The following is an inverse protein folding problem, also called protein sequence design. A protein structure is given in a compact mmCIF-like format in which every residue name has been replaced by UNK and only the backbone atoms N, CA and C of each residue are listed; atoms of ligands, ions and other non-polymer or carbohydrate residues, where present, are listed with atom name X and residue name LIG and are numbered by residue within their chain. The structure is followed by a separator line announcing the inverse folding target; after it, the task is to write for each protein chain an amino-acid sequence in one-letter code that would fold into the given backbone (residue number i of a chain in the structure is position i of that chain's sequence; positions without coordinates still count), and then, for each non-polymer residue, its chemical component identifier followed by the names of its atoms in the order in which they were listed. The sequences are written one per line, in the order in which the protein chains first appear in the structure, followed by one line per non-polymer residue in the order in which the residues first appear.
data_IF_350890754406
#
_entry.id   IF_350890754406
#
_cell.length_a   1.000
_cell.length_b   1.000
_cell.length_c   1.000
_cell.angle_alpha   90.00
_cell.angle_beta   90.00
_cell.angle_gamma   90.00
#
_symmetry.space_group_name_H-M   'P 1'
#
loop_
_entity.id
_entity.type
_entity.pdbx_description
1 polymer ?
#
# COMPACT_ATOMS: atom_id res chain seq x y z
N UNK A 1 -21.07 24.24 63.56
CA UNK A 1 -22.67 24.86 62.78
C UNK A 1 -21.83 25.86 62.00
N UNK A 2 -22.72 26.57 61.04
CA UNK A 2 -22.90 26.02 59.76
C UNK A 2 -22.61 25.76 58.81
N UNK A 3 -22.32 25.26 57.56
CA UNK A 3 -23.63 24.32 56.72
C UNK A 3 -24.34 25.21 56.05
N UNK A 4 -24.43 25.17 54.82
CA UNK A 4 -25.27 25.48 53.70
C UNK A 4 -24.98 25.09 52.38
N UNK A 5 -25.39 23.93 52.40
CA UNK A 5 -26.20 23.21 51.11
C UNK A 5 -27.11 23.78 50.54
N UNK A 6 -26.77 23.55 49.47
CA UNK A 6 -27.77 23.39 48.17
C UNK A 6 -27.93 22.35 47.36
N UNK A 7 -28.67 21.70 47.63
CA UNK A 7 -29.41 20.93 46.35
C UNK A 7 -31.01 21.69 45.93
N UNK A 8 -31.90 21.05 45.18
CA UNK A 8 -32.16 20.41 44.03
C UNK A 8 -33.02 20.73 43.08
N UNK A 9 -32.63 21.03 41.78
CA UNK A 9 -33.42 20.24 40.66
C UNK A 9 -33.06 20.29 39.33
N UNK A 10 -32.99 19.71 38.48
CA UNK A 10 -33.43 18.34 38.41
C UNK A 10 -34.53 18.11 37.12
N UNK A 11 -33.85 18.84 35.73
CA UNK A 11 -34.59 18.66 34.76
C UNK A 11 -33.49 17.20 33.79
N UNK A 12 -34.05 16.48 33.55
CA UNK A 12 -33.78 14.72 32.68
C UNK A 12 -33.61 15.33 31.24
N UNK A 13 -32.85 15.07 30.62
CA UNK A 13 -32.35 14.67 29.00
C UNK A 13 -32.39 13.24 28.49
N UNK A 14 -33.60 12.89 28.15
CA UNK A 14 -33.60 11.43 27.72
C UNK A 14 -32.43 11.03 27.15
N UNK A 15 -32.25 9.83 28.14
CA UNK A 15 -31.29 8.57 26.68
C UNK A 15 -31.96 8.15 25.83
N UNK A 16 -31.55 8.37 24.72
CA UNK A 16 -31.92 7.06 23.51
C UNK A 16 -30.85 6.40 23.28
N UNK A 17 -31.01 5.24 23.67
CA UNK A 17 -30.45 4.28 23.33
C UNK A 17 -31.09 3.65 21.90
N UNK A 18 -30.05 4.08 21.00
CA UNK A 18 -31.06 3.08 19.50
C UNK A 18 -29.85 1.79 19.68
N UNK A 19 -30.08 0.83 19.93
CA UNK A 19 -29.43 -0.26 19.46
C UNK A 19 -29.87 -0.82 17.86
N UNK A 20 -28.63 -0.47 17.11
CA UNK A 20 -28.99 -1.05 15.74
C UNK A 20 -27.53 -1.53 15.32
N UNK A 21 -27.30 -3.16 15.86
CA UNK A 21 -26.59 -3.94 15.13
C UNK A 21 -26.66 -3.63 13.35
N UNK A 22 -25.56 -3.42 13.11
CA UNK A 22 -25.02 -2.80 11.65
C UNK A 22 -24.34 -3.81 10.87
N UNK A 23 -24.42 -5.24 10.84
CA UNK A 23 -23.50 -5.77 9.60
C UNK A 23 -23.24 -4.99 8.53
N UNK A 24 -22.03 -4.76 8.70
CA UNK A 24 -21.58 -4.14 7.21
C UNK A 24 -20.98 -5.42 6.14
N UNK A 25 -22.08 -5.48 5.56
CA UNK A 25 -21.58 -6.54 4.52
C UNK A 25 -21.09 -5.36 3.31
N UNK A 26 -20.19 -6.26 2.57
CA UNK A 26 -19.61 -5.47 0.97
C UNK A 26 -20.83 -5.00 0.22
N UNK A 27 -21.19 -3.50 0.47
CA UNK A 27 -21.76 -2.86 -0.79
C UNK A 27 -21.55 -3.44 -2.06
N UNK A 28 -21.61 -4.50 -2.91
CA UNK A 28 -22.11 -4.31 -4.00
C UNK A 28 -23.01 -3.31 -4.89
N UNK A 29 -22.35 -2.49 -5.30
CA UNK A 29 -23.40 -0.94 -6.07
C UNK A 29 -23.90 -1.96 -6.98
N UNK A 30 -25.53 -2.06 -7.13
CA UNK A 30 -25.84 -2.78 -8.46
C UNK A 30 -26.12 -1.16 -9.60
N UNK A 31 -25.49 -1.59 -10.31
CA UNK A 31 -25.99 -0.58 -11.66
C UNK A 31 -26.94 -0.82 -12.36
N UNK A 32 -28.41 -0.09 -12.07
CA UNK A 32 -29.50 -0.34 -12.50
C UNK A 32 -29.50 0.37 -14.29
N UNK A 33 -29.78 -0.44 -15.17
CA UNK A 33 -29.21 0.56 -16.40
C UNK A 33 -30.69 0.93 -16.53
N UNK A 34 -31.20 2.31 -16.60
CA UNK A 34 -32.65 2.79 -17.69
C UNK A 34 -32.38 3.33 -18.90
N UNK A 35 -32.72 2.48 -19.61
CA UNK A 35 -33.22 2.37 -20.88
C UNK A 35 -33.77 3.72 -21.95
N UNK A 36 -32.96 4.23 -22.74
CA UNK A 36 -33.47 5.45 -23.96
C UNK A 36 -32.26 6.49 -24.00
N UNK A 37 -31.84 6.51 -25.00
CA UNK A 37 -32.48 6.68 -26.58
C UNK A 37 -31.22 5.41 -27.68
N UNK A 38 -31.89 5.49 -28.80
CA UNK A 38 -31.17 4.45 -29.76
C UNK A 38 -30.19 5.76 -30.86
N UNK A 39 -29.10 5.12 -30.94
CA UNK A 39 -28.34 5.93 -31.64
C UNK A 39 -27.90 5.28 -32.78
N UNK A 40 -27.50 5.87 -33.71
CA UNK A 40 -27.68 3.92 -35.37
C UNK A 40 -26.02 4.51 -35.28
N UNK A 41 -25.00 3.28 -35.26
CA UNK A 41 -24.08 2.53 -36.02
C UNK A 41 -23.94 3.29 -36.83
N UNK A 42 -22.68 4.44 -37.62
CA UNK A 42 -22.07 4.47 -38.65
C UNK A 42 -20.99 3.70 -38.73
N UNK A 43 -21.20 2.50 -39.92
CA UNK A 43 -19.98 1.50 -39.71
C UNK A 43 -19.19 2.47 -40.34
N UNK A 44 -17.79 2.68 -39.88
CA UNK A 44 -16.79 2.08 -40.85
C UNK A 44 -15.26 1.52 -40.45
N UNK A 45 -14.73 0.73 -41.27
CA UNK A 45 -14.09 -0.69 -41.08
C UNK A 45 -12.66 -0.13 -40.96
N UNK A 46 -12.41 -0.17 -39.51
CA UNK A 46 -10.90 -0.51 -38.51
C UNK A 46 -9.98 -1.78 -39.19
N UNK A 47 -9.24 -1.50 -40.24
CA UNK A 47 -8.38 -2.02 -40.70
C UNK A 47 -7.69 -2.61 -39.20
N UNK A 48 -7.67 -4.47 -38.64
CA UNK A 48 -6.99 -4.87 -38.07
C UNK A 48 -5.83 -5.42 -38.96
N UNK A 49 -4.36 -4.04 -38.49
CA UNK A 49 -3.12 -4.63 -38.60
C UNK A 49 -2.47 -4.76 -37.74
N UNK A 50 -2.54 -5.40 -36.62
CA UNK A 50 -1.92 -6.07 -35.40
C UNK A 50 -0.23 -5.68 -35.88
N UNK A 51 0.72 -5.00 -35.96
CA UNK A 51 2.22 -5.18 -36.05
C UNK A 51 2.52 -5.38 -34.29
N UNK A 52 2.27 -6.80 -33.68
CA UNK A 52 3.10 -6.55 -32.69
C UNK A 52 4.26 -6.44 -32.49
N UNK A 53 4.58 -4.97 -32.01
CA UNK A 53 6.00 -4.28 -31.30
C UNK A 53 6.18 -5.47 -29.88
N UNK A 54 6.78 -6.57 -30.22
CA UNK A 54 7.53 -7.39 -29.44
C UNK A 54 8.54 -6.61 -29.04
N UNK A 55 8.41 -5.67 -27.63
CA UNK A 55 9.53 -5.21 -26.89
C UNK A 55 10.37 -6.17 -26.20
N UNK A 56 11.69 -6.46 -27.16
CA UNK A 56 12.44 -7.52 -26.35
C UNK A 56 12.86 -6.66 -25.23
N UNK A 57 12.69 -7.12 -23.70
CA UNK A 57 12.96 -6.77 -22.39
C UNK A 57 13.66 -8.02 -22.22
N UNK A 58 15.02 -8.39 -22.88
CA UNK A 58 15.62 -8.95 -22.13
C UNK A 58 17.14 -8.95 -21.72
N UNK A 59 16.38 -9.11 -19.94
CA UNK A 59 17.83 -9.30 -19.00
C UNK A 59 17.67 -9.59 -17.72
N UNK A 60 16.69 -8.52 -17.65
CA UNK A 60 16.53 -7.75 -15.89
C UNK A 60 15.56 -8.31 -15.63
N UNK A 61 14.21 -8.43 -15.97
CA UNK A 61 12.86 -8.95 -15.62
C UNK A 61 12.87 -10.48 -15.52
N UNK A 62 13.74 -11.25 -16.45
CA UNK A 62 13.62 -12.59 -16.35
C UNK A 62 14.20 -12.91 -15.03
N UNK A 63 14.91 -12.19 -14.69
CA UNK A 63 15.60 -12.87 -13.24
C UNK A 63 15.06 -12.63 -12.44
N UNK A 64 14.64 -11.11 -12.29
CA UNK A 64 13.78 -10.77 -11.01
C UNK A 64 12.65 -11.60 -10.93
N UNK A 65 11.47 -11.76 -12.08
CA UNK A 65 10.56 -12.84 -11.69
C UNK A 65 10.72 -14.28 -11.32
N UNK A 66 12.28 -14.78 -11.53
CA UNK A 66 12.91 -15.83 -11.40
C UNK A 66 13.19 -16.04 -9.43
N UNK A 67 13.71 -14.89 -9.43
CA UNK A 67 14.16 -14.56 -7.80
C UNK A 67 13.27 -14.32 -6.86
N UNK A 68 12.08 -13.67 -7.25
CA UNK A 68 11.25 -13.89 -6.68
C UNK A 68 10.03 -14.78 -6.55
N UNK A 69 9.85 -15.61 -7.66
CA UNK A 69 9.05 -17.07 -7.76
C UNK A 69 10.25 -18.06 -6.63
N UNK A 70 11.35 -18.41 -6.44
CA UNK A 70 11.98 -19.03 -5.78
C UNK A 70 12.05 -18.02 -4.43
N UNK A 71 11.76 -16.75 -3.60
CA UNK A 71 11.92 -16.51 -2.28
C UNK A 71 10.76 -16.82 -2.04
N UNK A 72 9.70 -17.21 -2.38
CA UNK A 72 8.35 -18.22 -1.69
C UNK A 72 8.41 -19.44 -1.39
N UNK A 73 9.21 -20.25 -1.61
CA UNK A 73 9.85 -21.42 -1.67
C UNK A 73 10.61 -21.95 -0.53
N UNK A 74 9.98 -21.48 0.74
CA UNK A 74 10.84 -22.11 2.19
C UNK A 74 9.82 -22.32 3.54
N UNK A 75 10.50 -22.85 4.08
CA UNK A 75 9.80 -23.56 4.98
C UNK A 75 9.69 -22.99 6.47
N UNK A 76 8.81 -22.92 7.41
CA UNK A 76 9.18 -22.31 8.70
C UNK A 76 10.40 -23.10 9.18
N UNK A 77 11.07 -24.20 9.33
CA UNK A 77 12.56 -24.73 9.69
C UNK A 77 13.78 -24.31 9.02
N UNK A 78 13.24 -23.59 7.69
CA UNK A 78 14.42 -22.94 6.98
C UNK A 78 14.55 -21.32 7.90
N UNK A 79 13.78 -20.86 8.26
CA UNK A 79 13.60 -19.64 8.79
C UNK A 79 14.22 -19.91 10.29
N UNK A 80 13.97 -20.86 10.83
CA UNK A 80 14.92 -20.94 12.21
C UNK A 80 16.06 -21.01 11.89
N UNK A 81 16.51 -22.06 11.32
CA UNK A 81 18.15 -22.47 10.69
C UNK A 81 18.57 -20.97 10.50
N UNK A 82 18.45 -20.16 9.79
CA UNK A 82 18.66 -18.73 9.97
C UNK A 82 19.52 -18.09 11.06
N UNK A 83 19.00 -18.51 12.44
CA UNK A 83 19.64 -17.97 13.76
C UNK A 83 21.21 -18.95 13.95
N UNK A 84 21.63 -19.76 13.14
CA UNK A 84 22.71 -20.57 13.65
C UNK A 84 24.14 -20.48 12.92
N UNK A 85 23.54 -19.00 11.94
CA UNK A 85 24.60 -18.27 11.20
C UNK A 85 25.37 -17.42 11.92
N UNK A 86 26.27 -17.78 12.77
CA UNK A 86 27.17 -16.69 13.70
C UNK A 86 27.83 -15.72 12.91
N UNK A 87 27.02 -14.55 12.97
CA UNK A 87 27.72 -13.32 12.77
C UNK A 87 26.79 -12.31 13.59
N UNK A 88 27.36 -11.88 14.61
CA UNK A 88 27.15 -10.95 15.69
C UNK A 88 27.52 -9.56 15.17
N UNK A 89 27.33 -9.39 13.88
CA UNK A 89 27.73 -8.14 13.22
C UNK A 89 27.13 -6.68 13.30
N UNK A 90 28.06 -5.68 13.74
CA UNK A 90 27.11 -4.31 13.86
C UNK A 90 26.94 -4.04 12.29
N UNK A 91 26.83 -4.81 11.27
CA UNK A 91 26.46 -4.68 9.97
C UNK A 91 25.33 -4.52 9.49
N UNK A 92 24.82 -3.77 9.31
CA UNK A 92 23.80 -2.60 9.05
C UNK A 92 23.17 -3.41 7.25
N UNK A 93 24.11 -4.01 6.93
CA UNK A 93 24.23 -3.84 5.23
C UNK A 93 23.00 -4.88 4.33
N UNK A 94 23.05 -5.66 5.20
CA UNK A 94 21.36 -7.20 4.69
C UNK A 94 19.83 -5.67 5.29
N UNK A 95 20.04 -5.20 6.12
CA UNK A 95 19.04 -3.89 6.03
C UNK A 95 18.96 -2.96 5.05
N UNK A 96 20.35 -2.23 5.07
CA UNK A 96 20.20 -1.16 4.01
C UNK A 96 19.77 -1.98 2.43
N UNK A 97 20.06 -3.63 2.15
CA UNK A 97 20.08 -4.08 0.84
C UNK A 97 18.31 -4.50 0.84
N UNK A 98 17.69 -4.33 1.94
CA UNK A 98 16.14 -4.66 1.80
C UNK A 98 15.48 -2.96 1.74
N UNK A 99 16.34 -1.98 1.91
CA UNK A 99 15.71 -0.74 1.93
C UNK A 99 15.56 -0.18 0.28
N UNK A 100 17.22 -0.93 -0.19
CA UNK A 100 17.29 -0.50 -1.69
C UNK A 100 16.50 -1.27 -2.76
N UNK A 101 15.91 -2.61 -2.09
CA UNK A 101 15.11 -3.27 -3.21
C UNK A 101 13.69 -2.66 -3.15
N UNK A 102 13.12 -1.25 -2.49
CA UNK A 102 11.89 -1.04 -1.92
C UNK A 102 12.34 0.76 -2.99
N UNK A 103 13.64 1.25 -2.83
CA UNK A 103 13.81 2.58 -3.57
C UNK A 103 14.55 2.33 -4.84
N UNK A 104 13.83 1.85 -5.88
CA UNK A 104 15.05 1.42 -7.28
C UNK A 104 14.42 2.56 -8.41
N UNK A 105 15.38 2.59 -8.96
CA UNK A 105 14.66 3.47 -10.46
C UNK A 105 14.63 5.07 -9.99
N UNK A 106 15.15 5.24 -8.90
CA UNK A 106 14.83 6.77 -8.78
C UNK A 106 15.77 7.92 -9.83
N UNK A 107 16.75 7.16 -10.57
CA UNK A 107 17.57 7.87 -11.23
C UNK A 107 16.75 8.43 -12.82
N UNK A 108 15.49 7.36 -13.08
CA UNK A 108 14.14 6.88 -14.54
C UNK A 108 13.33 7.82 -13.99
N UNK A 109 13.19 9.18 -13.21
CA UNK A 109 12.04 9.61 -12.62
C UNK A 109 12.05 10.84 -13.62
N UNK A 110 13.23 11.63 -14.21
CA UNK A 110 13.02 12.15 -15.36
C UNK A 110 12.05 11.55 -16.55
N UNK A 111 12.15 10.60 -16.70
CA UNK A 111 11.36 9.70 -18.00
C UNK A 111 9.36 10.07 -16.99
N UNK A 112 9.15 10.58 -16.25
CA UNK A 112 8.07 11.09 -15.71
C UNK A 112 7.56 12.07 -15.70
N UNK A 113 6.05 12.55 -16.37
CA UNK A 113 5.62 14.00 -16.33
C UNK A 113 4.91 14.19 -15.36
N UNK A 114 4.80 15.09 -14.26
CA UNK A 114 3.26 15.34 -13.61
C UNK A 114 1.88 15.15 -13.96
N UNK A 115 1.16 14.10 -12.90
CA UNK A 115 -0.18 14.66 -13.56
C UNK A 115 -0.92 15.68 -12.46
N UNK A 116 -1.50 16.37 -13.44
CA UNK A 116 -1.91 17.76 -12.22
C UNK A 116 -3.42 17.86 -12.60
N UNK A 117 -4.01 18.33 -11.82
CA UNK A 117 -6.08 18.41 -11.06
C UNK A 117 -5.48 19.76 -9.97
N UNK A 118 -6.43 20.49 -11.38
CA UNK A 118 -6.65 21.98 -10.21
C UNK A 118 -5.38 22.65 -9.39
N UNK A 119 -4.26 22.36 -10.37
CA UNK A 119 -2.79 23.20 -10.30
C UNK A 119 -1.87 22.60 -9.25
N UNK A 120 -2.89 21.28 -8.60
CA UNK A 120 -1.66 20.18 -8.21
C UNK A 120 -1.29 19.38 -8.73
N UNK A 121 0.11 18.58 -7.88
CA UNK A 121 0.49 17.09 -8.53
C UNK A 121 0.16 16.07 -8.04
N UNK A 122 -1.06 15.22 -8.31
CA UNK A 122 -1.34 14.36 -7.75
C UNK A 122 -0.72 12.99 -8.05
N UNK A 123 -0.05 13.08 -9.02
CA UNK A 123 1.03 12.20 -9.30
C UNK A 123 1.75 11.82 -10.19
N UNK A 124 2.55 11.22 -11.00
CA UNK A 124 3.43 11.25 -12.13
C UNK A 124 3.18 10.14 -13.35
N UNK A 125 3.39 10.63 -14.66
CA UNK A 125 2.79 9.51 -15.40
C UNK A 125 4.10 9.57 -16.80
N UNK A 126 4.41 8.07 -16.89
CA UNK A 126 5.58 7.76 -17.92
C UNK A 126 5.51 8.10 -19.07
N UNK A 127 6.41 8.74 -19.91
CA UNK A 127 6.68 9.72 -21.49
C UNK A 127 5.90 8.38 -21.72
N UNK A 128 6.32 7.42 -22.14
CA UNK A 128 5.64 6.30 -23.33
C UNK A 128 4.73 5.90 -22.73
N UNK A 129 3.97 5.83 -21.37
CA UNK A 129 2.79 5.43 -21.32
C UNK A 129 0.87 6.80 -20.98
N UNK A 130 1.65 7.93 -21.73
CA UNK A 130 0.98 9.27 -22.41
C UNK A 130 0.33 8.61 -23.72
N UNK A 131 1.43 7.51 -24.48
CA UNK A 131 0.36 7.15 -25.70
C UNK A 131 -0.63 6.41 -25.94
N UNK A 132 -0.89 5.33 -24.47
CA UNK A 132 -2.24 4.93 -24.12
C UNK A 132 -3.41 6.21 -23.54
N UNK A 133 -2.91 7.24 -23.21
CA UNK A 133 -3.67 8.03 -22.05
C UNK A 133 -4.16 9.17 -23.07
N UNK A 134 -3.61 9.18 -24.24
CA UNK A 134 -3.59 10.26 -25.84
C UNK A 134 -4.79 9.36 -26.62
N UNK A 135 -5.40 8.68 -26.64
CA UNK A 135 -6.26 8.01 -27.43
C UNK A 135 -7.52 7.86 -26.21
N UNK A 136 -7.59 8.58 -25.35
CA UNK A 136 -9.10 9.01 -24.34
C UNK A 136 -8.92 10.33 -24.25
N UNK A 137 -9.06 10.84 -25.59
CA UNK A 137 -9.50 12.45 -25.37
C UNK A 137 -10.51 13.33 -24.99
N UNK A 138 -11.33 12.44 -24.68
CA UNK A 138 -12.55 13.25 -24.03
C UNK A 138 -12.24 13.06 -22.69
N UNK A 139 -10.87 12.28 -22.02
CA UNK A 139 -10.47 12.24 -20.51
C UNK A 139 -9.28 12.90 -20.15
N UNK A 140 -8.34 12.99 -20.84
CA UNK A 140 -7.12 13.44 -20.68
C UNK A 140 -6.73 14.64 -21.34
N UNK A 141 -6.17 15.71 -21.67
CA UNK A 141 -5.48 16.80 -21.75
C UNK A 141 -3.93 16.48 -21.64
N UNK A 142 -2.76 16.86 -22.69
CA UNK A 142 -0.89 16.17 -22.79
C UNK A 142 -1.01 17.48 -22.77
N UNK A 143 -0.67 18.28 -22.04
CA UNK A 143 0.03 20.02 -22.11
C UNK A 143 1.46 19.40 -22.59
N UNK A 144 2.32 19.86 -23.24
CA UNK A 144 3.28 20.48 -23.90
C UNK A 144 4.36 21.68 -23.77
N UNK A 145 5.25 22.33 -22.89
CA UNK A 145 5.70 23.16 -23.20
C UNK A 145 6.78 23.17 -24.52
N UNK A 146 6.61 24.45 -24.95
CA UNK A 146 7.15 24.84 -26.91
C UNK A 146 7.98 25.69 -25.96
N UNK A 147 8.96 25.82 -24.72
CA UNK A 147 9.67 26.85 -24.68
C UNK A 147 10.73 26.59 -24.53
N UNK A 148 11.53 25.50 -24.29
CA UNK A 148 12.73 25.01 -23.87
C UNK A 148 12.89 23.75 -24.30
N UNK A 149 14.22 22.80 -25.38
CA UNK A 149 14.09 21.63 -25.78
C UNK A 149 14.17 20.07 -24.50
N UNK A 150 13.80 21.19 -23.10
CA UNK A 150 13.40 19.71 -22.23
C UNK A 150 12.02 19.88 -22.23
N UNK A 151 11.67 18.44 -22.32
CA UNK A 151 10.25 17.95 -22.15
C UNK A 151 9.66 18.56 -20.96
N UNK A 152 9.22 19.10 -20.78
CA UNK A 152 8.24 19.79 -19.95
C UNK A 152 6.84 20.39 -20.11
N UNK A 153 6.33 18.63 -19.84
CA UNK A 153 5.08 18.62 -20.04
C UNK A 153 3.88 18.15 -19.11
N UNK A 154 2.80 18.15 -18.93
CA UNK A 154 2.04 17.40 -18.18
C UNK A 154 0.77 17.18 -18.08
N UNK A 155 0.19 15.90 -18.05
CA UNK A 155 -1.10 15.43 -17.86
C UNK A 155 -2.18 15.82 -17.08
N UNK A 156 -3.10 16.52 -17.86
CA UNK A 156 -4.64 16.58 -17.05
C UNK A 156 -5.43 16.06 -17.16
N UNK A 157 -6.75 16.40 -16.36
CA UNK A 157 -7.99 15.65 -17.28
C UNK A 157 -8.74 16.83 -17.95
N UNK A 158 -9.52 16.38 -18.91
CA UNK A 158 -10.67 17.06 -19.51
C UNK A 158 -11.39 18.24 -18.65
N UNK A 159 -11.70 19.68 -18.86
CA UNK A 159 -11.95 21.02 -18.41
C UNK A 159 -13.43 20.82 -18.12
N UNK A 160 -14.09 19.45 -18.77
CA UNK A 160 -15.79 19.44 -18.34
C UNK A 160 -15.17 18.39 -17.11
N UNK A 161 -14.30 17.65 -16.64
CA UNK A 161 -14.71 16.24 -16.11
C UNK A 161 -14.73 17.18 -14.32
N UNK A 162 -15.87 17.66 -13.83
CA UNK A 162 -15.68 18.82 -13.08
C UNK A 162 -15.50 18.74 -11.49
N UNK A 163 -16.38 16.90 -11.24
CA UNK A 163 -16.46 16.18 -10.24
C UNK A 163 -15.40 15.64 -9.58
N UNK A 164 -15.29 15.22 -8.57
CA UNK A 164 -14.51 13.89 -8.07
C UNK A 164 -15.27 12.51 -8.76
N UNK A 165 -16.49 12.64 -8.64
CA UNK A 165 -17.37 11.28 -8.95
C UNK A 165 -17.13 11.46 -10.89
N UNK A 166 -17.62 12.34 -11.20
CA UNK A 166 -17.20 12.28 -12.94
C UNK A 166 -15.67 12.18 -13.31
N UNK A 167 -14.66 12.27 -12.49
CA UNK A 167 -13.68 11.85 -12.52
C UNK A 167 -13.22 10.87 -12.10
N UNK A 168 -13.94 10.26 -11.63
CA UNK A 168 -13.37 8.85 -10.57
C UNK A 168 -14.27 7.50 -11.80
N UNK A 169 -15.45 8.09 -12.87
CA UNK A 169 -15.89 7.46 -13.18
C UNK A 169 -15.49 7.69 -15.20
N UNK A 170 -14.82 8.81 -15.22
CA UNK A 170 -13.97 8.46 -16.51
C UNK A 170 -13.14 7.58 -16.43
N UNK A 171 -12.08 7.94 -15.32
CA UNK A 171 -10.78 6.65 -15.09
C UNK A 171 -11.40 5.60 -14.86
N UNK A 172 -12.23 5.28 -13.98
CA UNK A 172 -12.60 3.39 -14.13
C UNK A 172 -12.95 3.34 -15.20
N UNK A 173 -13.73 4.07 -16.20
CA UNK A 173 -14.44 3.63 -17.95
C UNK A 173 -12.59 3.72 -18.32
N UNK A 174 -11.38 4.40 -18.50
CA UNK A 174 -10.35 4.19 -19.29
C UNK A 174 -9.52 2.67 -18.65
N UNK A 175 -9.47 2.66 -17.30
CA UNK A 175 -9.11 1.36 -16.77
C UNK A 175 -9.89 0.35 -16.94
N UNK A 176 -11.10 -0.11 -17.45
CA UNK A 176 -11.77 -0.91 -18.05
C UNK A 176 -11.58 -1.26 -19.40
N UNK A 177 -11.41 -0.27 -20.01
CA UNK A 177 -11.23 0.01 -21.43
C UNK A 177 -9.44 -0.74 -22.10
N UNK A 178 -8.75 -0.15 -21.24
CA UNK A 178 -7.36 -0.69 -20.93
C UNK A 178 -6.85 -2.34 -20.18
N UNK A 179 -7.43 -2.71 -19.93
CA UNK A 179 -7.90 -4.14 -19.24
C UNK A 179 -6.81 -4.58 -18.22
N UNK A 180 -7.05 -5.73 -17.88
CA UNK A 180 -5.85 -6.45 -16.55
C UNK A 180 -4.61 -6.42 -17.67
N UNK A 181 -4.36 -6.23 -19.15
CA UNK A 181 -2.94 -6.53 -19.99
C UNK A 181 -2.40 -5.19 -19.86
N UNK A 182 -2.63 -4.29 -19.05
CA UNK A 182 -2.56 -3.14 -19.19
C UNK A 182 -2.37 -2.72 -17.53
N UNK A 183 -3.38 -3.12 -16.97
CA UNK A 183 -3.45 -3.09 -15.17
C UNK A 183 -3.91 -4.19 -14.73
N UNK A 184 -2.62 -4.92 -14.26
CA UNK A 184 -2.74 -6.72 -14.16
C UNK A 184 -2.85 -6.35 -12.56
N UNK A 185 -4.09 -7.53 -11.96
CA UNK A 185 -4.60 -7.45 -10.82
C UNK A 185 -5.70 -6.41 -9.81
N UNK A 186 -6.47 -6.34 -10.85
CA UNK A 186 -7.94 -5.63 -10.65
C UNK A 186 -8.42 -6.09 -9.46
N UNK A 187 -8.51 -5.09 -8.39
CA UNK A 187 -8.76 -5.64 -7.20
C UNK A 187 -10.84 -4.88 -6.53
N UNK A 188 -11.33 -3.98 -7.52
CA UNK A 188 -12.35 -3.00 -7.22
C UNK A 188 -12.31 -2.62 -6.04
N UNK A 189 -10.87 -2.23 -5.76
CA UNK A 189 -10.52 -1.30 -4.40
C UNK A 189 -10.01 -0.06 -5.04
N UNK A 190 -10.77 1.33 -4.55
CA UNK A 190 -10.71 2.68 -5.04
C UNK A 190 -9.53 3.28 -3.88
N UNK A 191 -8.26 3.79 -4.82
CA UNK A 191 -7.49 5.00 -3.77
C UNK A 191 -7.83 6.19 -3.76
N UNK A 192 -7.85 6.91 -2.52
CA UNK A 192 -8.19 8.73 -3.16
C UNK A 192 -6.66 8.65 -3.49
N UNK A 193 -6.91 9.95 -4.69
CA UNK A 193 -6.14 10.72 -5.20
C UNK A 193 -5.59 12.22 -4.50
N UNK A 194 -5.06 12.41 -3.86
CA UNK A 194 -4.84 13.73 -3.61
C UNK A 194 -2.93 14.14 -3.78
N UNK A 195 -3.14 14.78 -3.41
CA UNK A 195 -1.63 16.01 -3.49
C UNK A 195 -0.66 15.22 -2.42
N UNK A 196 -1.51 15.25 -1.05
CA UNK A 196 -0.72 14.94 0.51
C UNK A 196 -1.84 14.30 1.15
N UNK A 197 -1.51 13.61 1.95
CA UNK A 197 -2.74 12.89 2.92
C UNK A 197 -2.99 13.83 3.84
N UNK A 198 -4.46 13.22 4.43
CA UNK A 198 -5.21 14.64 4.75
C UNK A 198 -5.81 15.48 4.05
N UNK A 199 -5.13 15.45 2.58
CA UNK A 199 -5.57 16.90 1.32
C UNK A 199 -6.54 16.58 0.83
N UNK A 200 -7.19 17.66 0.09
CA UNK A 200 -8.65 17.38 -0.98
C UNK A 200 -7.98 16.14 -1.66
N UNK A 201 -8.97 15.20 -1.65
CA UNK A 201 -9.80 14.03 -2.78
C UNK A 201 -9.84 14.28 -3.50
N UNK A 202 -9.39 14.37 -4.58
CA UNK A 202 -9.59 15.05 -6.61
C UNK A 202 -10.30 13.79 -6.94
N UNK A 203 -10.05 12.99 -6.89
CA UNK A 203 -10.90 11.75 -7.23
C UNK A 203 -10.79 10.25 -6.69
N UNK A 204 -11.39 9.43 -7.39
CA UNK A 204 -10.70 8.08 -6.74
C UNK A 204 -10.01 6.95 -7.77
N UNK A 205 -8.96 5.89 -7.58
CA UNK A 205 -8.17 5.38 -8.83
C UNK A 205 -8.49 3.95 -7.91
N UNK A 206 -8.76 3.33 -9.43
CA UNK A 206 -8.58 1.68 -9.00
C UNK A 206 -7.20 1.33 -8.73
N UNK A 207 -6.95 0.83 -7.54
CA UNK A 207 -5.59 0.37 -6.60
C UNK A 207 -4.38 -0.48 -7.65
N UNK A 208 -4.74 -0.97 -8.96
CA UNK A 208 -3.95 -1.66 -10.48
C UNK A 208 -3.22 -0.76 -11.13
N UNK A 209 -4.34 0.52 -11.22
CA UNK A 209 -3.61 2.07 -11.84
C UNK A 209 -2.80 2.89 -11.28
N UNK A 210 -3.14 2.23 -9.68
CA UNK A 210 -1.88 3.92 -8.95
C UNK A 210 -0.80 3.70 -9.02
N UNK A 211 0.41 2.86 -9.56
CA UNK A 211 1.47 3.18 -10.12
C UNK A 211 1.59 3.48 -11.00
N UNK A 212 0.82 3.64 -12.49
CA UNK A 212 0.63 3.93 -13.63
C UNK A 212 0.47 5.62 -13.86
N UNK A 213 -0.22 6.02 -12.97
CA UNK A 213 -0.70 6.98 -12.56
C UNK A 213 0.52 7.51 -11.35
N UNK A 214 1.25 7.47 -10.94
CA UNK A 214 2.23 7.76 -10.30
C UNK A 214 1.79 8.51 -8.98
N UNK A 215 0.40 8.15 -8.60
CA UNK A 215 -0.05 8.19 -7.51
C UNK A 215 0.30 8.45 -6.38
N UNK A 216 0.33 9.55 -5.15
CA UNK A 216 0.43 8.53 -3.46
C UNK A 216 -0.44 7.64 -3.15
N UNK A 217 0.25 6.79 -2.38
CA UNK A 217 -0.79 5.22 -2.00
C UNK A 217 -0.45 5.12 -0.43
N UNK A 218 -1.20 4.87 0.14
CA UNK A 218 -1.15 5.20 1.42
C UNK A 218 -1.45 3.49 2.24
N UNK A 219 -0.93 3.17 3.15
CA UNK A 219 -1.29 1.84 4.12
C UNK A 219 -1.14 1.70 5.42
N UNK A 220 -1.76 1.04 5.98
CA UNK A 220 -1.74 0.51 7.49
C UNK A 220 -0.53 -0.44 7.54
N UNK A 221 0.32 -0.86 8.53
CA UNK A 221 1.28 -2.12 8.81
C UNK A 221 1.48 -1.89 10.35
N UNK A 222 0.67 -2.95 11.11
CA UNK A 222 0.73 -3.37 12.65
C UNK A 222 1.54 -4.58 12.89
N UNK A 223 2.90 -4.22 13.86
CA UNK A 223 3.51 -5.20 14.07
C UNK A 223 2.62 -5.71 15.80
N UNK A 224 2.48 -6.84 15.34
CA UNK A 224 1.83 -7.68 16.45
C UNK A 224 2.80 -8.65 17.13
N UNK A 225 2.67 -7.62 18.56
CA UNK A 225 4.19 -8.48 19.30
C UNK A 225 3.45 -8.93 20.71
N UNK A 226 4.52 -9.94 21.51
CA UNK A 226 4.26 -10.34 22.97
C UNK A 226 5.69 -10.15 23.84
N UNK A 227 5.34 -9.78 25.22
CA UNK A 227 6.46 -10.12 25.97
C UNK A 227 6.63 -11.32 26.90
N UNK A 228 7.43 -12.42 26.68
CA UNK A 228 7.32 -13.59 27.64
C UNK A 228 8.73 -13.48 28.26
N UNK A 229 8.41 -13.44 29.79
CA UNK A 229 10.24 -13.55 30.17
C UNK A 229 11.17 -12.45 30.12
N UNK A 230 10.53 -11.32 29.84
CA UNK A 230 11.57 -9.88 29.27
C UNK A 230 11.68 -10.00 28.11
N UNK A 231 11.43 -10.59 27.09
CA UNK A 231 11.57 -11.13 25.61
C UNK A 231 10.92 -10.38 24.80
N UNK A 232 11.49 -10.04 23.46
CA UNK A 232 9.90 -9.66 22.94
C UNK A 232 9.57 -10.69 21.76
N UNK A 233 8.79 -10.76 21.28
CA UNK A 233 8.32 -11.68 20.39
C UNK A 233 7.27 -10.85 19.14
N UNK A 234 7.70 -11.06 17.70
CA UNK A 234 6.82 -10.70 16.61
C UNK A 234 6.29 -11.87 15.90
N UNK A 235 4.35 -11.81 16.15
CA UNK A 235 3.92 -12.68 15.01
C UNK A 235 4.30 -12.13 13.69
N UNK A 236 4.62 -12.81 12.59
CA UNK A 236 4.51 -13.17 11.36
C UNK A 236 3.78 -14.12 10.65
N UNK A 237 3.12 -13.43 10.14
CA UNK A 237 2.09 -14.15 8.97
C UNK A 237 3.12 -14.89 7.40
N UNK A 238 2.74 -15.74 7.15
CA UNK A 238 3.32 -15.99 5.92
C UNK A 238 1.75 -16.30 4.98
N UNK A 239 2.23 -15.19 3.66
CA UNK A 239 1.13 -15.28 2.96
C UNK A 239 0.69 -16.45 2.19
N UNK A 240 -0.65 -16.64 1.87
CA UNK A 240 -1.33 -17.33 1.13
C UNK A 240 -1.07 -17.74 -0.50
N UNK A 241 -0.17 -19.04 -0.88
CA UNK A 241 0.01 -19.51 -1.87
C UNK A 241 -0.65 -18.58 -3.33
N UNK A 242 -2.14 -18.11 -2.61
CA UNK A 242 -3.25 -17.93 -4.17
C UNK A 242 -2.86 -16.41 -3.98
N UNK A 243 -2.32 -15.97 -3.82
CA UNK A 243 -1.94 -14.15 -3.35
C UNK A 243 -1.82 -14.10 -4.32
N UNK A 244 -2.01 -13.51 -5.39
CA UNK A 244 -1.56 -12.15 -6.58
C UNK A 244 -0.38 -11.78 -6.66
N UNK A 245 0.14 -11.49 -5.80
CA UNK A 245 1.48 -10.64 -5.41
C UNK A 245 1.93 -11.71 -4.08
N UNK A 246 3.86 -11.46 -4.22
CA UNK A 246 4.13 -11.89 -3.08
C UNK A 246 3.76 -13.29 -2.39
N UNK A 247 3.18 -14.39 -3.41
CA UNK A 247 2.79 -15.46 -2.79
C UNK A 247 3.57 -16.04 -1.64
N UNK A 248 3.85 -16.85 -0.35
CA UNK A 248 4.33 -17.96 0.36
C UNK A 248 5.49 -16.71 0.89
N UNK A 249 5.78 -15.60 0.52
CA UNK A 249 6.37 -14.93 1.03
C UNK A 249 5.58 -14.52 2.90
N UNK A 250 7.01 -14.20 3.59
CA UNK A 250 6.56 -13.88 5.28
C UNK A 250 5.93 -12.29 4.86
N UNK A 251 4.88 -11.85 5.69
CA UNK A 251 4.23 -10.53 6.15
C UNK A 251 4.35 -10.34 7.76
N UNK A 252 3.72 -8.86 7.94
CA UNK A 252 3.11 -8.92 9.15
C UNK A 252 2.33 -9.68 9.36
N UNK A 253 2.24 -9.03 11.20
CA UNK A 253 0.86 -10.18 11.36
C UNK A 253 -0.66 -9.52 10.65
N UNK A 254 -0.51 -8.06 10.19
CA UNK A 254 -1.59 -7.05 9.84
C UNK A 254 -1.23 -6.33 9.20
N UNK A 255 -1.36 -6.02 7.25
CA UNK A 255 -1.26 -4.91 6.76
C UNK A 255 -1.99 -4.63 5.74
N UNK A 256 -2.48 -3.67 5.59
CA UNK A 256 -3.67 -3.50 4.60
C UNK A 256 -3.64 -1.81 3.70
N UNK A 257 -4.07 -1.45 2.54
CA UNK A 257 -4.25 -0.85 2.12
C UNK A 257 -4.91 0.60 2.73
N UNK A 258 -4.84 1.60 2.30
CA UNK A 258 -5.95 2.44 2.80
C UNK A 258 -6.98 2.61 1.78
N UNK A 259 -7.92 2.31 2.15
CA UNK A 259 -8.74 2.70 0.69
C UNK A 259 -9.20 3.73 0.37
N UNK A 260 -10.29 5.05 -0.14
CA UNK A 260 -11.19 5.84 -0.20
C UNK A 260 -11.93 5.77 1.02
N UNK A 261 -12.45 6.79 1.31
CA UNK A 261 -13.03 6.87 2.87
C UNK A 261 -13.07 6.49 4.06
N UNK A 262 -11.93 5.73 4.61
CA UNK A 262 -11.59 4.70 5.35
C UNK A 262 -9.97 5.57 6.45
N UNK A 263 -10.51 5.48 7.62
CA UNK A 263 -9.11 6.12 8.56
C UNK A 263 -8.39 5.37 8.81
N UNK A 264 -7.07 5.82 9.22
CA UNK A 264 -6.05 4.52 9.56
C UNK A 264 -6.14 4.17 10.16
N UNK A 265 -7.59 4.29 11.30
CA UNK A 265 -7.36 3.73 12.89
C UNK A 265 -8.42 2.69 12.70
N UNK A 266 -9.37 2.37 11.85
CA UNK A 266 -10.69 1.76 11.49
C UNK A 266 -10.16 0.54 10.21
N UNK A 267 -8.94 1.28 9.68
CA UNK A 267 -8.51 0.18 9.10
C UNK A 267 -7.66 -0.70 9.66
N UNK A 268 -6.97 -0.35 10.64
CA UNK A 268 -6.17 -1.03 11.15
C UNK A 268 -6.96 -2.09 11.85
N UNK A 269 -8.26 -1.73 12.46
CA UNK A 269 -9.32 -2.62 13.22
C UNK A 269 -9.73 -3.66 12.06
N UNK A 270 -10.11 -3.14 11.09
CA UNK A 270 -10.56 -4.12 10.14
C UNK A 270 -9.65 -5.22 9.58
N UNK A 271 -8.72 -5.03 9.45
CA UNK A 271 -7.62 -5.85 8.69
C UNK A 271 -6.95 -6.50 9.75
N UNK A 272 -7.39 -6.31 11.37
CA UNK A 272 -7.16 -7.03 12.25
C UNK A 272 -7.89 -8.88 12.69
N UNK A 273 -9.03 -7.50 12.22
CA UNK A 273 -10.33 -9.09 12.18
C UNK A 273 -9.76 -9.97 10.71
N UNK A 274 -9.83 -9.59 9.96
CA UNK A 274 -10.01 -9.99 8.31
C UNK A 274 -8.76 -11.09 8.68
N UNK A 275 -7.29 -10.70 8.37
CA UNK A 275 -6.24 -11.26 8.43
C UNK A 275 -5.72 -12.44 9.43
N UNK A 276 -6.26 -11.58 10.63
CA UNK A 276 -5.31 -11.99 12.28
C UNK A 276 -6.32 -12.69 13.10
N UNK A 277 -7.52 -12.32 12.66
CA UNK A 277 -8.82 -12.92 13.93
C UNK A 277 -8.95 -11.99 15.23
N UNK A 278 -8.40 -10.76 15.19
CA UNK A 278 -8.13 -10.19 16.35
C UNK A 278 -9.14 -9.17 16.41
N UNK A 279 -10.04 -9.44 17.84
CA UNK A 279 -11.05 -9.18 17.86
C UNK A 279 -10.80 -7.30 18.07
N UNK A 280 -11.88 -6.79 18.09
CA UNK A 280 -12.30 -5.05 17.99
C UNK A 280 -11.76 -4.77 19.43
N UNK A 281 -12.29 -5.10 20.84
CA UNK A 281 -11.70 -4.82 21.78
C UNK A 281 -9.98 -5.25 22.07
N UNK A 282 -9.20 -5.47 21.23
CA UNK A 282 -7.96 -6.07 21.29
C UNK A 282 -7.00 -5.07 20.12
N UNK A 283 -7.64 -5.23 19.11
CA UNK A 283 -6.95 -3.92 17.87
C UNK A 283 -7.37 -2.73 18.03
N UNK A 284 -8.46 -2.54 18.56
CA UNK A 284 -8.61 -1.11 18.88
C UNK A 284 -7.32 -0.06 20.15
N UNK A 285 -6.71 -1.43 20.61
CA UNK A 285 -5.55 -0.49 21.38
C UNK A 285 -4.28 -0.39 20.82
N UNK A 286 -4.38 -0.92 18.94
CA UNK A 286 -2.89 -0.19 18.56
C UNK A 286 -2.65 0.71 18.54
N UNK A 287 -1.75 1.18 18.96
CA UNK A 287 -1.00 2.70 18.46
C UNK A 287 -0.24 3.22 17.35
N UNK A 288 -0.34 4.37 17.00
CA UNK A 288 0.22 4.96 15.70
C UNK A 288 1.96 4.90 16.07
N UNK A 289 2.76 4.77 15.41
CA UNK A 289 4.16 4.98 16.32
C UNK A 289 5.22 5.47 15.17
N UNK A 290 4.81 5.30 13.69
CA UNK A 290 5.72 5.84 12.90
C UNK A 290 5.23 5.85 11.63
N UNK A 291 5.76 6.28 10.49
CA UNK A 291 5.61 6.37 8.99
C UNK A 291 6.79 6.02 8.46
N UNK A 292 6.88 5.08 7.43
CA UNK A 292 8.07 4.85 6.70
C UNK A 292 7.19 5.02 5.29
N UNK A 293 8.54 5.68 4.49
CA UNK A 293 8.08 5.81 3.23
C UNK A 293 9.24 5.42 1.41
N UNK A 294 8.57 4.87 0.44
CA UNK A 294 9.51 4.30 -0.44
C UNK A 294 9.27 5.10 -1.69
N UNK A 295 10.07 5.29 -2.75
CA UNK A 295 9.71 4.86 -4.10
C UNK A 295 9.70 3.78 -4.85
N UNK A 296 9.18 3.25 -6.06
CA UNK A 296 10.13 2.30 -6.43
C UNK A 296 9.30 2.26 -8.37
N UNK A 297 10.59 2.72 -9.27
CA UNK A 297 9.68 2.75 -10.51
C UNK A 297 10.65 1.72 -11.12
N UNK A 298 9.49 1.06 -12.02
CA UNK A 298 9.37 0.02 -12.93
C UNK A 298 8.53 -0.05 -13.91
N UNK A 299 9.46 0.00 -15.44
CA UNK A 299 8.76 0.47 -16.13
C UNK A 299 7.87 1.51 -16.35
N UNK A 300 6.51 1.65 -16.58
CA UNK A 300 5.70 2.28 -16.91
C UNK A 300 5.11 2.97 -15.09
N UNK A 301 5.66 2.25 -14.16
CA UNK A 301 4.64 2.11 -13.02
C UNK A 301 6.08 2.77 -11.87
N UNK A 302 5.60 3.99 -11.14
CA UNK A 302 6.26 4.73 -10.06
C UNK A 302 5.72 4.54 -8.77
N UNK A 303 5.64 4.12 -7.93
CA UNK A 303 4.67 3.58 -6.61
C UNK A 303 5.86 4.05 -5.71
N UNK A 304 4.59 4.90 -4.95
CA UNK A 304 4.92 6.19 -4.28
C UNK A 304 4.09 6.37 -2.78
N UNK A 305 4.65 5.18 -2.33
CA UNK A 305 3.91 4.83 -0.96
C UNK A 305 4.34 5.18 0.41
N UNK A 306 3.76 5.40 1.26
CA UNK A 306 3.73 6.18 2.80
C UNK A 306 3.30 4.58 3.82
N UNK A 307 3.64 4.38 4.53
CA UNK A 307 3.15 3.34 5.58
C UNK A 307 2.91 3.70 6.53
N UNK A 308 1.84 3.73 7.18
CA UNK A 308 1.41 4.18 8.53
C UNK A 308 1.87 2.62 9.45
N UNK A 309 2.94 3.05 10.67
CA UNK A 309 3.04 1.67 11.42
C UNK A 309 2.18 2.04 12.67
N UNK A 310 2.00 0.90 12.92
CA UNK A 310 1.47 0.40 13.98
C UNK A 310 1.85 -0.89 15.01
N UNK A 311 1.78 -0.36 16.30
CA UNK A 311 2.36 -1.47 16.89
C UNK A 311 1.31 -1.57 17.88
N UNK A 312 0.66 -3.37 18.44
CA UNK A 312 0.05 -3.49 19.07
C UNK A 312 0.28 -4.83 19.94
N UNK A 313 0.55 -4.45 21.29
CA UNK A 313 0.89 -5.82 22.39
C UNK A 313 0.04 -6.52 22.43
N UNK A 314 -0.07 -7.93 22.03
CA UNK A 314 -1.21 -8.78 21.80
C UNK A 314 -0.83 -9.83 23.31
N UNK A 315 -2.07 -10.06 23.87
CA UNK A 315 -1.91 -11.21 25.08
C UNK A 315 -0.98 -12.11 24.59
N UNK A 316 -0.49 -12.99 26.29
CA UNK A 316 0.68 -14.07 25.54
C UNK A 316 -0.33 -15.32 25.04
N UNK A 317 -1.65 -15.38 25.55
CA UNK A 317 -2.62 -16.55 25.07
C UNK A 317 -2.94 -16.24 23.85
N UNK A 318 -2.69 -14.96 22.74
CA UNK A 318 -3.49 -14.82 21.75
C UNK A 318 -3.00 -15.77 20.78
N UNK A 319 -3.43 -16.42 19.63
CA UNK A 319 -3.06 -17.20 18.76
C UNK A 319 -3.56 -16.88 17.15
N UNK A 320 -3.38 -15.80 16.21
CA UNK A 320 -4.33 -15.93 15.11
C UNK A 320 -4.28 -16.87 14.38
N UNK A 321 -5.57 -16.01 14.14
CA UNK A 321 -6.23 -16.99 12.73
C UNK A 321 -6.65 -16.63 11.72
N UNK A 322 -6.62 -17.00 10.46
CA UNK A 322 -6.66 -16.36 9.67
C UNK A 322 -8.47 -16.63 9.04
N UNK A 323 -8.91 -15.48 8.51
CA UNK A 323 -10.32 -15.34 8.18
C UNK A 323 -11.16 -15.23 6.95
N UNK A 324 -10.33 -14.45 6.24
CA UNK A 324 -10.40 -14.22 4.63
C UNK A 324 -9.70 -15.16 3.60
N UNK A 325 -8.60 -15.98 4.02
CA UNK A 325 -8.27 -16.61 3.57
C UNK A 325 -6.61 -15.81 2.37
N UNK A 326 -6.23 -15.14 3.01
CA UNK A 326 -5.09 -14.01 2.65
C UNK A 326 -3.69 -14.48 3.24
N UNK A 327 -3.89 -15.07 4.55
CA UNK A 327 -2.74 -15.80 5.05
C UNK A 327 -2.38 -16.90 5.57
N UNK A 328 -1.68 -18.06 4.69
CA UNK A 328 -1.39 -19.16 4.47
C UNK A 328 -1.37 -19.73 5.67
N UNK A 329 -0.39 -19.32 6.89
CA UNK A 329 0.38 -19.41 8.62
C UNK A 329 0.82 -18.30 9.02
N UNK A 330 0.90 -19.10 10.28
CA UNK A 330 1.39 -17.80 11.48
C UNK A 330 2.63 -18.07 12.36
N UNK A 331 3.47 -17.63 12.78
CA UNK A 331 4.65 -18.09 13.63
C UNK A 331 5.33 -16.74 14.45
N UNK A 332 5.36 -17.39 15.69
CA UNK A 332 5.81 -16.34 16.83
C UNK A 332 7.07 -16.61 16.87
N UNK A 333 7.68 -15.63 16.54
CA UNK A 333 9.44 -15.33 16.34
C UNK A 333 9.96 -14.50 17.69
N UNK A 334 11.44 -15.12 17.97
CA UNK A 334 11.94 -14.09 18.58
C UNK A 334 12.30 -12.35 17.74
N UNK A 335 12.43 -11.51 18.42
CA UNK A 335 12.53 -10.55 17.21
C UNK A 335 14.04 -10.56 17.06
N UNK A 336 14.54 -11.11 17.34
CA UNK A 336 16.34 -10.83 17.21
C UNK A 336 16.32 -12.00 15.88
N UNK A 337 15.95 -13.12 15.86
CA UNK A 337 15.84 -14.25 14.90
C UNK A 337 15.13 -13.38 13.24
N UNK A 338 13.67 -12.33 13.83
CA UNK A 338 13.89 -11.90 12.70
C UNK A 338 14.23 -10.45 12.31
N UNK A 339 15.31 -9.96 13.00
CA UNK A 339 16.13 -9.45 12.77
C UNK A 339 17.34 -9.70 11.99
N UNK A 340 17.80 -10.93 11.67
CA UNK A 340 18.61 -12.36 11.18
C UNK A 340 18.04 -12.41 9.84
N UNK A 341 16.72 -12.88 9.95
CA UNK A 341 15.44 -13.49 8.29
C UNK A 341 15.90 -12.39 7.05
N UNK A 342 15.44 -11.09 8.32
CA UNK A 342 15.84 -9.86 6.93
C UNK A 342 17.12 -9.67 6.87
N UNK A 343 18.38 -9.90 7.64
CA UNK A 343 19.61 -9.43 7.20
C UNK A 343 20.29 -10.33 6.08
N UNK A 344 19.16 -11.23 6.16
CA UNK A 344 20.60 -12.83 5.29
C UNK A 344 20.03 -13.58 4.20
N UNK A 345 18.27 -13.18 4.15
CA UNK A 345 17.58 -13.83 3.48
C UNK A 345 16.67 -12.73 3.13
N UNK A 346 15.74 -13.43 1.43
CA UNK A 346 14.81 -12.89 0.70
C UNK A 346 13.09 -13.15 1.23
N UNK A 347 12.87 -14.06 2.32
CA UNK A 347 11.96 -14.48 2.51
C UNK A 347 10.97 -13.70 2.60
N UNK A 348 10.76 -12.38 3.57
CA UNK A 348 9.81 -11.08 3.56
C UNK A 348 9.67 -10.56 2.04
N UNK A 349 7.91 -10.37 1.90
CA UNK A 349 7.56 -9.57 0.84
C UNK A 349 8.53 -8.22 1.40
N UNK A 350 8.82 -7.67 0.28
CA UNK A 350 9.86 -6.62 0.58
C UNK A 350 9.79 -5.40 1.23
N UNK A 351 8.05 -4.70 0.73
CA UNK A 351 7.85 -3.31 1.51
C UNK A 351 7.71 -3.70 3.55
N UNK A 352 7.66 -5.32 3.74
CA UNK A 352 7.24 -5.54 5.33
C UNK A 352 9.03 -5.74 6.02
N UNK A 353 9.91 -5.53 5.00
CA UNK A 353 11.22 -5.32 5.77
C UNK A 353 11.08 -4.03 6.33
N UNK A 354 11.08 -2.88 5.61
CA UNK A 354 11.35 -2.08 5.93
C UNK A 354 10.49 -1.32 7.34
N UNK A 355 8.89 -1.66 7.36
CA UNK A 355 8.02 -1.47 8.66
C UNK A 355 9.11 -2.06 10.36
N UNK A 356 9.46 -3.35 9.92
CA UNK A 356 9.95 -4.16 10.99
C UNK A 356 11.17 -3.85 11.09
N UNK A 357 12.40 -2.74 10.03
CA UNK A 357 13.63 -2.39 10.56
C UNK A 357 13.20 -0.98 11.52
N UNK A 358 12.09 -0.16 11.27
CA UNK A 358 11.24 0.76 11.75
C UNK A 358 10.99 0.30 13.37
N UNK A 359 10.38 -1.06 13.43
CA UNK A 359 10.01 -1.63 14.81
C UNK A 359 11.92 -1.60 15.55
N UNK A 360 12.47 -2.32 14.88
CA UNK A 360 14.06 -2.72 15.22
C UNK A 360 14.48 -1.56 15.67
N UNK A 361 14.87 -0.05 15.22
CA UNK A 361 15.00 0.90 15.68
C UNK A 361 14.25 1.56 16.71
N UNK A 362 13.16 1.45 16.94
CA UNK A 362 12.03 2.19 18.40
C UNK A 362 12.35 1.10 18.87
N UNK A 363 12.19 0.13 19.32
CA UNK A 363 12.96 -1.10 20.35
C UNK A 363 14.07 -1.47 21.00
N UNK A 364 15.21 -0.74 20.49
CA UNK A 364 16.62 -0.75 20.53
C UNK A 364 17.46 -2.23 20.34
N UNK A 365 16.63 -2.25 19.16
CA UNK A 365 17.10 -3.63 18.17
C UNK A 365 18.65 -3.14 17.40
N UNK A 366 18.47 -2.16 16.66
CA UNK A 366 19.10 -1.40 16.02
C UNK A 366 19.63 -0.05 16.96
N UNK A 367 21.10 -0.26 17.38
CA UNK A 367 21.34 0.79 18.55
C UNK A 367 22.23 2.00 17.56
N UNK A 368 22.40 3.51 18.40
CA UNK A 368 23.23 4.35 17.73
C UNK A 368 24.95 3.48 16.88
N UNK A 369 25.58 3.05 17.95
CA UNK A 369 26.17 2.15 18.10
C UNK A 369 26.71 1.50 16.98
N UNK A 370 25.97 1.12 15.65
CA UNK A 370 25.83 0.23 14.47
C UNK A 370 26.17 1.12 13.69
N UNK A 371 27.27 1.21 12.56
CA UNK A 371 28.27 1.56 11.80
C UNK A 371 26.92 1.85 10.59
N UNK A 372 26.56 3.04 10.36
CA UNK A 372 25.70 3.48 9.53
C UNK A 372 24.42 3.81 10.25
N UNK A 373 23.97 3.85 11.68
CA UNK A 373 22.85 3.90 11.96
C UNK A 373 21.79 4.91 11.52
N UNK A 374 22.37 6.34 11.36
CA UNK A 374 21.90 7.18 11.06
C UNK A 374 21.08 7.69 9.30
N UNK A 375 21.90 6.61 8.79
CA UNK A 375 21.91 6.77 7.37
C UNK A 375 20.24 5.82 7.03
N UNK A 376 20.78 4.35 8.08
CA UNK A 376 19.66 3.32 7.64
C UNK A 376 18.48 4.23 8.24
N UNK A 377 18.54 5.09 9.25
CA UNK A 377 16.75 5.42 10.07
C UNK A 377 16.52 6.43 9.01
N UNK A 378 17.40 7.46 7.90
CA UNK A 378 17.01 8.08 7.20
C UNK A 378 16.50 7.24 5.39
N UNK A 379 17.48 6.79 5.06
CA UNK A 379 16.61 5.80 4.13
C UNK A 379 15.29 5.17 4.36
N UNK A 380 14.85 4.82 5.72
CA UNK A 380 13.54 4.56 5.62
C UNK A 380 12.00 5.63 5.20
N UNK A 381 12.71 6.56 5.63
CA UNK A 381 11.87 8.09 4.87
C UNK A 381 11.73 8.58 3.77
N UNK A 382 12.88 7.46 2.30
CA UNK A 382 13.27 7.74 0.98
C UNK A 382 11.80 8.46 0.15
N UNK A 383 10.79 8.07 0.17
CA UNK A 383 9.84 8.89 -0.20
C UNK A 383 9.00 9.67 0.46
N UNK A 384 8.66 10.59 -0.44
CA UNK A 384 7.90 11.96 -0.10
C UNK A 384 6.72 11.42 0.83
N UNK A 385 6.74 12.02 2.22
CA UNK A 385 5.66 11.60 3.11
C UNK A 385 4.62 12.80 3.06
N UNK A 386 4.59 13.98 2.36
CA UNK A 386 4.31 15.33 2.75
C UNK A 386 2.56 15.09 2.35
#
# INVERSE_FOLDING_TARGET
MPVASYAIAGHGVRNFISSSSSSIHRHNFPFTVRSILKITPLYSPFNRNYAAAAVSSSSSTRDITNSIENAGNFTWNDVFEVSQSENGSSDLGGFFQKINLCNRGSEKRFDFIPFVIEDQIVGYVHNGFVDHLSKFKDVFTIMKDNAHETQSGHVTLQSALKTPESRTEALGNVVKCLGEEVFPGIRNELYPVTSSYGGRVYFSLERAAAPYFGIKAYGIHMNGYVEKDGKKYLWIGKRSETKATYAGMLDHLVAGGLPHGMSCAENVVKECEEEAGIPRPISSRAIPVSVVSYMDIDGYRFKRDVLFCYDLKLPESFIPHNQDGEVGSFKLLPVTLVGDVIRNTEFFKANCNLVIIDFLFRHGFIKPEDDGYLKLLQSLRSGDCS
#
